data_IF_111677960047
#
_entry.id   IF_111677960047
#
_cell.length_a   1.000
_cell.length_b   1.000
_cell.length_c   1.000
_cell.angle_alpha   90.00
_cell.angle_beta   90.00
_cell.angle_gamma   90.00
#
_symmetry.space_group_name_H-M   'P 1'
#
loop_
_entity.id
_entity.type
_entity.pdbx_description
1 polymer ?
#
# COMPACT_ATOMS: atom_id res chain seq x y z
N UNK A 1 -21.56 -5.96 2.98
CA UNK A 1 -20.57 -4.78 3.88
C UNK A 1 -19.46 -4.98 3.99
N UNK A 2 -19.14 -6.09 4.74
CA UNK A 2 -17.78 -6.56 5.25
C UNK A 2 -16.91 -6.47 4.19
N UNK A 3 -17.01 -7.26 2.96
CA UNK A 3 -16.73 -7.37 1.78
C UNK A 3 -16.20 -6.20 1.47
N UNK A 4 -16.68 -5.15 0.64
CA UNK A 4 -15.78 -3.84 0.76
C UNK A 4 -15.10 -3.40 1.80
N UNK A 5 -15.29 -3.82 3.01
CA UNK A 5 -14.06 -2.92 3.55
C UNK A 5 -13.08 -3.55 4.07
N UNK A 6 -12.76 -5.04 3.36
CA UNK A 6 -11.85 -5.66 3.47
C UNK A 6 -10.85 -5.54 2.43
N UNK A 7 -11.93 -5.50 0.84
CA UNK A 7 -10.70 -4.57 -0.33
C UNK A 7 -10.54 -3.59 -0.36
N UNK A 8 -11.00 -2.71 1.07
CA UNK A 8 -10.42 -1.27 1.00
C UNK A 8 -9.06 -1.28 2.17
N UNK A 9 -9.14 -2.23 2.92
CA UNK A 9 -7.98 -2.69 4.01
C UNK A 9 -6.82 -2.95 3.13
N UNK A 10 -6.76 -3.77 2.19
CA UNK A 10 -5.83 -4.41 1.32
C UNK A 10 -5.55 -3.18 0.23
N UNK A 11 -6.46 -2.06 0.11
CA UNK A 11 -5.78 -1.00 -0.84
C UNK A 11 -5.30 -0.55 0.13
N UNK A 12 -5.23 -0.44 1.30
CA UNK A 12 -4.23 0.55 2.26
C UNK A 12 -3.00 -0.05 2.12
N UNK A 13 -2.99 -1.25 2.33
CA UNK A 13 -1.81 -2.24 2.63
C UNK A 13 -0.80 -2.02 1.49
N UNK A 14 -1.37 -2.09 0.18
CA UNK A 14 -0.51 -1.62 -1.29
C UNK A 14 0.23 -1.07 -1.12
N UNK A 15 -0.32 -0.01 -0.78
CA UNK A 15 0.08 2.00 -0.53
C UNK A 15 0.87 1.88 0.58
N UNK A 16 0.87 1.23 1.49
CA UNK A 16 1.77 1.01 2.19
C UNK A 16 3.18 0.43 2.04
N UNK A 17 2.93 -0.70 1.13
CA UNK A 17 4.53 -1.36 0.57
C UNK A 17 4.97 -0.48 -0.46
N UNK A 18 4.08 0.04 -1.12
CA UNK A 18 4.85 0.95 -2.12
C UNK A 18 5.56 2.49 -1.69
N UNK A 19 5.11 2.83 -0.40
CA UNK A 19 5.27 4.03 0.28
C UNK A 19 6.89 3.42 0.99
N UNK A 20 6.65 2.11 1.55
CA UNK A 20 8.09 1.64 2.12
C UNK A 20 9.00 1.55 1.08
N UNK A 21 8.83 1.67 -0.50
CA UNK A 21 9.70 1.52 -1.41
C UNK A 21 10.45 0.09 -1.04
N UNK A 22 10.60 -1.55 -1.11
CA UNK A 22 10.60 -2.41 -0.64
C UNK A 22 11.11 -2.80 -2.12
N UNK A 23 12.53 -2.72 -2.73
CA UNK A 23 12.55 -3.63 -4.07
C UNK A 23 12.92 -5.06 -3.53
N UNK A 24 12.03 -5.54 -3.75
CA UNK A 24 12.34 -7.28 -3.59
C UNK A 24 12.94 -8.09 -4.50
N UNK A 25 14.09 -7.76 -4.19
CA UNK A 25 15.18 -8.66 -5.18
C UNK A 25 15.36 -9.75 -4.22
N UNK A 26 14.75 -10.75 -4.19
CA UNK A 26 15.00 -12.14 -3.86
C UNK A 26 15.42 -12.82 -4.66
N UNK A 27 16.95 -12.46 -4.36
CA UNK A 27 17.39 -13.94 -5.66
C UNK A 27 17.38 -15.39 -4.75
N UNK A 28 16.53 -16.32 -5.77
CA UNK A 28 16.72 -17.66 -4.91
C UNK A 28 18.06 -17.94 -5.07
N UNK A 29 18.57 -18.81 -3.97
CA UNK A 29 19.78 -20.39 -4.28
C UNK A 29 19.53 -21.50 -5.27
N UNK A 30 19.89 -21.62 -6.29
CA UNK A 30 20.20 -22.54 -7.26
C UNK A 30 20.75 -24.09 -5.84
N UNK A 31 20.18 -24.51 -6.05
CA UNK A 31 20.04 -26.27 -5.28
C UNK A 31 19.96 -26.88 -6.29
N UNK A 32 21.41 -27.75 -6.75
CA UNK A 32 21.12 -28.64 -7.66
C UNK A 32 20.56 -30.23 -6.81
N UNK A 33 19.74 -31.34 -7.60
CA UNK A 33 20.39 -32.85 -7.18
C UNK A 33 19.78 -33.49 -6.84
N UNK A 34 18.97 -34.00 -7.92
CA UNK A 34 18.83 -35.62 -8.23
C UNK A 34 18.11 -36.42 -6.89
N UNK A 35 16.83 -36.90 -7.67
CA UNK A 35 17.26 -38.84 -8.01
C UNK A 35 15.93 -39.02 -6.40
N UNK A 36 15.28 -40.17 -7.05
CA UNK A 36 15.36 -41.48 -6.12
C UNK A 36 13.82 -41.88 -5.75
N UNK A 37 12.91 -42.93 -6.35
CA UNK A 37 11.67 -43.46 -5.68
C UNK A 37 11.75 -44.41 -4.80
N UNK A 38 10.36 -44.85 -4.25
CA UNK A 38 9.97 -45.90 -3.79
C UNK A 38 9.88 -46.10 -2.00
N UNK A 39 8.42 -46.66 -1.88
CA UNK A 39 7.74 -47.07 -0.24
C UNK A 39 8.77 -48.32 -0.15
N UNK A 40 8.60 -49.21 1.08
CA UNK A 40 7.33 -49.55 1.37
C UNK A 40 6.83 -49.64 2.93
N UNK A 41 5.42 -50.18 3.00
CA UNK A 41 4.62 -50.72 3.99
C UNK A 41 4.84 -51.31 5.47
N UNK A 42 4.25 -51.27 6.27
CA UNK A 42 3.84 -52.43 7.02
C UNK A 42 4.62 -52.93 8.59
N UNK A 43 4.42 -52.90 9.63
CA UNK A 43 3.31 -53.81 10.53
C UNK A 43 3.61 -53.43 11.91
N UNK A 44 2.11 -53.71 12.47
CA UNK A 44 1.67 -54.46 14.11
C UNK A 44 2.13 -53.08 15.29
N UNK A 45 1.47 -52.61 16.26
CA UNK A 45 0.76 -53.49 16.72
C UNK A 45 -0.18 -52.73 17.93
N UNK A 46 -1.42 -52.93 18.52
CA UNK A 46 -2.76 -52.82 19.43
C UNK A 46 -1.63 -51.86 21.02
N UNK A 47 -3.09 -51.32 21.48
CA UNK A 47 -3.53 -51.92 22.67
C UNK A 47 -4.66 -50.90 23.23
N UNK A 48 -6.01 -51.15 23.43
CA UNK A 48 -6.50 -50.81 24.75
C UNK A 48 -6.57 -49.36 25.07
N UNK A 49 -7.71 -48.21 25.30
CA UNK A 49 -9.36 -48.45 25.54
C UNK A 49 -9.17 -47.69 27.10
N UNK A 50 -10.13 -46.61 26.71
CA UNK A 50 -11.23 -46.79 28.00
C UNK A 50 -10.78 -45.12 28.59
N UNK A 51 -12.36 -44.12 28.40
CA UNK A 51 -13.16 -43.49 29.54
C UNK A 51 -13.03 -42.47 30.44
N UNK A 52 -13.65 -41.61 29.74
CA UNK A 52 -14.12 -40.10 30.31
C UNK A 52 -13.28 -39.41 31.94
N UNK A 53 -14.00 -38.01 32.00
CA UNK A 53 -14.81 -37.23 32.45
C UNK A 53 -13.94 -35.95 32.73
N UNK A 54 -14.61 -34.63 32.06
CA UNK A 54 -14.45 -33.28 32.52
C UNK A 54 -14.48 -33.09 33.81
N UNK A 55 -13.40 -32.03 33.97
CA UNK A 55 -14.04 -30.85 35.33
C UNK A 55 -14.19 -29.78 34.87
N UNK A 56 -15.64 -29.57 35.46
CA UNK A 56 -15.54 -27.45 35.44
C UNK A 56 -14.41 -26.83 36.29
N UNK A 57 -13.91 -25.66 35.81
CA UNK A 57 -13.42 -24.80 37.55
C UNK A 57 -14.20 -23.52 38.01
N UNK A 58 -14.26 -23.92 39.10
CA UNK A 58 -15.25 -23.04 40.35
C UNK A 58 -14.57 -21.50 39.93
N UNK A 59 -15.04 -20.57 40.53
CA UNK A 59 -14.90 -19.17 41.32
C UNK A 59 -14.45 -19.15 42.34
N UNK A 60 -13.39 -18.07 42.75
CA UNK A 60 -13.19 -16.87 43.51
C UNK A 60 -11.87 -16.62 43.49
N UNK A 61 -11.69 -15.06 43.73
CA UNK A 61 -10.54 -14.09 44.35
C UNK A 61 -9.01 -14.77 44.93
N UNK A 62 -8.47 -12.98 44.47
CA UNK A 62 -7.41 -12.92 45.27
C UNK A 62 -6.39 -12.21 44.62
N UNK A 63 -6.03 -11.26 44.96
CA UNK A 63 -4.39 -10.80 45.16
C UNK A 63 -4.11 -10.16 43.75
N UNK A 64 -3.73 -9.12 43.41
CA UNK A 64 -2.82 -8.74 42.36
C UNK A 64 -1.49 -8.33 42.64
N UNK A 65 -0.71 -8.59 41.56
CA UNK A 65 0.71 -8.15 41.16
C UNK A 65 0.90 -8.74 39.17
N UNK A 66 0.85 -7.56 39.05
CA UNK A 66 0.88 -7.79 37.69
C UNK A 66 0.32 -6.34 36.73
N UNK A 67 0.69 -5.00 36.71
CA UNK A 67 1.21 -4.58 35.63
C UNK A 67 1.96 -4.68 34.95
N UNK A 68 1.37 -5.98 34.23
CA UNK A 68 1.78 -5.66 32.59
C UNK A 68 2.01 -4.51 32.29
N UNK A 69 3.07 -4.14 32.19
CA UNK A 69 3.24 -2.63 31.24
C UNK A 69 3.19 -3.16 29.54
N UNK A 70 1.86 -3.01 29.50
CA UNK A 70 1.60 -2.70 28.02
C UNK A 70 2.74 -1.52 28.05
N UNK A 71 3.86 -1.50 26.93
CA UNK A 71 4.91 -0.90 26.52
C UNK A 71 4.19 -0.97 24.83
N UNK A 72 2.96 -0.22 25.50
CA UNK A 72 2.43 0.47 23.99
C UNK A 72 3.44 1.45 23.62
N UNK A 73 4.45 1.12 23.18
CA UNK A 73 5.86 1.88 22.98
C UNK A 73 4.93 3.34 22.05
N UNK A 74 5.13 4.63 22.55
CA UNK A 74 4.40 5.43 21.74
C UNK A 74 5.48 5.51 20.65
N UNK A 75 5.26 5.13 19.13
CA UNK A 75 5.77 5.17 17.88
C UNK A 75 5.66 5.92 17.32
N UNK A 76 5.68 7.71 17.98
CA UNK A 76 5.93 8.87 17.60
C UNK A 76 6.94 9.00 16.96
N UNK A 77 6.86 8.34 15.44
CA UNK A 77 8.29 8.59 14.44
C UNK A 77 8.17 10.25 14.24
N UNK A 78 8.87 10.91 14.45
CA UNK A 78 8.63 12.43 14.50
C UNK A 78 8.64 12.84 12.77
N UNK A 79 9.24 12.40 12.08
CA UNK A 79 9.40 12.52 10.83
C UNK A 79 9.45 11.39 9.91
N UNK A 80 8.75 11.29 8.59
CA UNK A 80 8.83 10.42 7.12
C UNK A 80 9.98 9.43 7.19
N UNK A 81 11.09 10.49 7.56
CA UNK A 81 12.67 10.02 7.00
C UNK A 81 13.42 8.77 8.18
N UNK A 82 13.22 9.24 9.58
CA UNK A 82 13.10 8.64 10.35
C UNK A 82 12.54 6.60 10.31
N UNK A 83 11.12 7.26 9.67
CA UNK A 83 10.36 6.24 9.84
C UNK A 83 11.02 5.05 8.76
N UNK A 84 11.29 5.57 7.27
CA UNK A 84 11.71 4.87 6.76
C UNK A 84 12.94 4.40 6.77
N UNK A 85 13.87 5.06 7.49
CA UNK A 85 15.27 4.37 8.11
C UNK A 85 15.16 3.39 8.95
N UNK A 86 14.12 3.19 10.17
CA UNK A 86 13.83 2.25 11.09
C UNK A 86 12.76 1.18 10.52
N UNK A 87 12.57 1.16 9.48
CA UNK A 87 12.16 0.26 8.51
C UNK A 87 12.30 -0.73 7.50
N UNK A 88 14.07 -0.11 7.26
CA UNK A 88 15.10 -0.33 6.16
C UNK A 88 14.36 0.04 4.65
N UNK A 89 13.70 1.51 4.55
CA UNK A 89 12.76 1.20 3.34
C UNK A 89 14.01 2.37 2.63
N UNK A 90 14.14 2.71 1.21
CA UNK A 90 15.21 3.24 0.46
C UNK A 90 14.47 4.66 0.15
N UNK A 91 13.54 4.91 -0.08
CA UNK A 91 13.31 6.37 -0.30
C UNK A 91 12.26 6.81 0.91
N UNK A 92 12.57 8.25 1.07
CA UNK A 92 11.14 8.66 1.91
C UNK A 92 10.39 9.48 0.83
N UNK A 93 8.91 9.52 1.13
CA UNK A 93 7.69 9.87 0.17
C UNK A 93 7.03 11.34 0.89
N UNK A 94 7.49 12.12 0.99
CA UNK A 94 6.71 12.73 1.64
C UNK A 94 5.62 13.66 0.36
N UNK A 95 5.63 13.87 -0.71
CA UNK A 95 4.63 14.56 -1.39
C UNK A 95 4.29 13.66 -2.90
N UNK A 96 2.87 13.25 -3.07
CA UNK A 96 2.46 11.97 -4.23
C UNK A 96 1.55 13.52 -5.01
N UNK A 97 1.64 12.71 -6.07
CA UNK A 97 0.74 13.50 -7.06
C UNK A 97 -0.74 11.93 -7.57
N UNK A 98 -1.42 12.47 -7.48
CA UNK A 98 -2.58 11.77 -8.12
C UNK A 98 -2.77 11.80 -9.16
N UNK A 99 -2.17 10.90 -10.01
CA UNK A 99 -3.24 10.93 -11.45
C UNK A 99 -4.43 10.22 -11.35
N UNK A 100 -5.44 10.30 -11.42
CA UNK A 100 -6.27 10.11 -11.03
C UNK A 100 -7.91 11.26 -10.30
N UNK A 101 -8.91 10.59 -10.77
CA UNK A 101 -10.53 11.85 -9.81
C UNK A 101 -11.08 10.92 -9.21
N UNK A 102 -12.39 11.36 -8.86
CA UNK A 102 -13.61 11.19 -8.57
C UNK A 102 -13.21 10.11 -6.72
N UNK A 103 -13.90 8.51 -7.16
CA UNK A 103 -13.51 7.92 -5.35
C UNK A 103 -12.66 7.27 -5.58
N UNK A 104 -11.91 7.16 -6.10
CA UNK A 104 -10.34 6.31 -6.52
C UNK A 104 -9.74 7.46 -5.67
N UNK A 105 -9.33 8.56 -5.94
CA UNK A 105 -8.31 9.99 -5.26
C UNK A 105 -8.64 10.07 -4.14
N UNK A 106 -10.47 10.20 -3.73
CA UNK A 106 -11.11 10.13 -2.30
C UNK A 106 -10.22 8.86 -1.70
N UNK A 107 -10.37 7.84 -1.64
CA UNK A 107 -10.09 6.67 -1.38
C UNK A 107 -8.78 6.62 -0.85
N UNK A 108 -7.64 6.69 -1.86
CA UNK A 108 -6.31 6.97 -1.42
C UNK A 108 -6.08 8.13 -0.53
N UNK A 109 -6.29 9.42 -0.48
CA UNK A 109 -6.12 10.49 0.30
C UNK A 109 -6.58 10.40 1.67
N UNK A 110 -7.87 9.80 1.53
CA UNK A 110 -8.38 9.07 3.44
C UNK A 110 -7.34 8.17 3.73
N UNK A 111 -7.02 6.74 3.31
CA UNK A 111 -6.30 5.77 3.66
C UNK A 111 -5.44 6.43 4.01
N UNK A 112 -4.45 7.07 3.79
CA UNK A 112 -3.36 7.51 3.36
C UNK A 112 -2.82 8.42 4.68
N UNK A 113 -3.52 9.87 4.78
CA UNK A 113 -3.85 9.84 5.72
C UNK A 113 -4.54 10.10 7.59
N UNK A 114 -4.87 8.49 7.08
CA UNK A 114 -5.59 8.29 8.40
C UNK A 114 -4.21 6.89 8.93
N UNK A 115 -3.70 6.64 8.03
CA UNK A 115 -2.41 6.07 8.46
C UNK A 115 -1.28 6.87 8.65
N UNK A 116 -0.98 8.09 8.26
CA UNK A 116 -0.12 9.41 8.72
C UNK A 116 -0.62 9.84 10.44
N UNK A 117 -2.12 9.86 10.34
CA UNK A 117 -2.19 10.17 11.69
C UNK A 117 -1.76 9.02 12.28
N UNK A 118 -2.15 7.73 12.21
CA UNK A 118 -1.87 7.05 13.23
C UNK A 118 -0.35 6.55 13.55
N UNK A 119 0.89 7.21 12.63
CA UNK A 119 2.12 6.67 12.84
C UNK A 119 2.66 8.00 13.53
N UNK A 120 2.41 9.32 12.64
CA UNK A 120 3.08 10.31 12.94
C UNK A 120 1.98 11.18 13.84
N UNK A 121 1.09 10.88 14.06
CA UNK A 121 0.22 11.93 14.96
C UNK A 121 0.36 13.10 13.80
N UNK A 122 -0.05 13.45 12.71
CA UNK A 122 0.23 14.33 11.37
C UNK A 122 -0.58 14.01 9.92
N UNK A 123 -1.49 14.11 10.26
CA UNK A 123 -2.51 13.31 8.64
C UNK A 123 -1.93 14.00 7.61
N UNK A 124 -1.18 15.39 7.82
CA UNK A 124 -0.53 16.21 6.38
C UNK A 124 1.12 15.62 6.27
N UNK A 125 1.33 15.02 6.95
CA UNK A 125 2.91 14.22 7.07
C UNK A 125 3.36 13.83 5.24
N UNK A 126 1.98 12.87 4.77
CA UNK A 126 1.86 13.16 3.35
C UNK A 126 1.05 13.93 2.37
N UNK A 127 1.40 14.42 1.98
CA UNK A 127 0.89 15.84 1.01
C UNK A 127 0.88 15.40 -0.20
N UNK A 128 -0.59 15.42 -0.46
CA UNK A 128 -1.29 15.36 -1.93
C UNK A 128 -1.04 16.29 -2.98
N UNK A 129 -0.62 16.32 -4.33
CA UNK A 129 -1.22 17.20 -5.46
C UNK A 129 -2.21 16.19 -5.96
N UNK A 130 -3.22 16.84 -6.67
CA UNK A 130 -3.98 16.22 -7.86
C UNK A 130 -4.16 16.98 -8.62
N UNK A 131 -4.68 16.09 -9.86
CA UNK A 131 -4.73 16.85 -11.18
C UNK A 131 -6.47 17.36 -11.12
N UNK A 132 -6.77 18.17 -11.94
CA UNK A 132 -7.99 18.89 -11.53
C UNK A 132 -8.44 19.21 -12.95
N UNK A 133 -9.32 18.81 -13.75
CA UNK A 133 -10.27 19.00 -14.95
C UNK A 133 -11.09 19.98 -14.62
N UNK A 134 -11.20 21.16 -16.39
CA UNK A 134 -12.64 22.22 -15.67
C UNK A 134 -14.17 21.11 -15.32
N UNK A 135 -14.47 20.06 -15.94
CA UNK A 135 -15.09 19.24 -15.43
C UNK A 135 -15.33 18.74 -13.96
N UNK A 136 -14.53 18.28 -14.14
CA UNK A 136 -14.19 17.72 -12.20
C UNK A 136 -14.24 19.16 -11.32
N UNK A 137 -13.94 20.35 -11.37
CA UNK A 137 -13.72 21.45 -10.73
C UNK A 137 -15.64 22.31 -11.15
N UNK A 138 -15.93 22.11 -11.95
CA UNK A 138 -17.58 22.54 -12.56
C UNK A 138 -18.62 21.28 -11.43
N UNK A 139 -17.54 20.31 -11.18
CA UNK A 139 -18.51 19.54 -10.69
C UNK A 139 -18.64 19.20 -9.03
N UNK A 140 -17.55 20.41 -8.83
CA UNK A 140 -17.20 20.77 -7.28
C UNK A 140 -16.38 19.37 -6.55
N UNK A 141 -15.68 18.36 -7.34
CA UNK A 141 -15.62 17.41 -7.00
C UNK A 141 -15.10 17.47 -5.57
N UNK A 142 -15.08 16.29 -5.01
CA UNK A 142 -14.72 16.06 -2.98
C UNK A 142 -13.50 15.86 -2.93
N UNK A 143 -12.34 15.40 -4.19
CA UNK A 143 -10.55 15.32 -3.79
C UNK A 143 -10.15 16.68 -4.23
N UNK A 144 -11.08 17.54 -4.42
CA UNK A 144 -10.25 18.69 -4.97
C UNK A 144 -9.93 19.60 -3.54
N UNK A 145 -11.05 19.24 -2.66
CA UNK A 145 -11.10 19.92 -1.97
C UNK A 145 -10.08 19.84 -0.34
N UNK A 146 -10.19 18.01 -0.71
CA UNK A 146 -9.61 17.19 0.15
C UNK A 146 -7.45 17.28 0.01
N UNK A 147 -7.50 17.57 -1.43
CA UNK A 147 -5.81 17.71 -1.29
C UNK A 147 -5.41 19.03 -1.09
N UNK A 148 -4.06 18.81 -0.39
CA UNK A 148 -3.52 19.80 -0.20
C UNK A 148 -2.98 20.96 -1.55
N UNK A 149 -2.80 20.33 -2.75
CA UNK A 149 -2.78 21.23 -3.91
C UNK A 149 -3.20 20.47 -4.70
N UNK A 150 -3.91 21.35 -6.02
CA UNK A 150 -3.99 21.18 -7.21
C UNK A 150 -3.71 21.27 -8.04
N UNK A 151 -3.24 21.25 -9.88
CA UNK A 151 -3.10 21.19 -10.77
C UNK A 151 -4.02 21.48 -11.87
N UNK A 152 -4.62 22.40 -12.61
CA UNK A 152 -5.29 22.26 -13.58
C UNK A 152 -5.07 21.42 -15.00
N UNK A 153 -5.90 20.83 -15.19
CA UNK A 153 -5.05 20.20 -16.45
C UNK A 153 -6.46 20.40 -17.57
N UNK A 154 -6.11 20.05 -19.14
CA UNK A 154 -6.76 20.06 -20.29
C UNK A 154 -8.37 18.99 -19.80
N UNK A 155 -9.48 19.53 -20.03
CA UNK A 155 -10.65 18.94 -20.24
C UNK A 155 -10.98 17.97 -21.02
N UNK A 156 -12.03 17.57 -21.34
CA UNK A 156 -12.34 16.12 -22.24
C UNK A 156 -11.99 14.99 -22.37
N UNK A 157 -11.65 14.48 -23.00
CA UNK A 157 -11.89 12.89 -23.08
C UNK A 157 -10.23 12.91 -21.71
N UNK A 158 -10.51 11.50 -21.46
CA UNK A 158 -9.11 11.20 -20.40
C UNK A 158 -7.65 10.69 -21.11
N UNK A 159 -7.72 10.20 -22.34
CA UNK A 159 -6.87 10.93 -23.00
C UNK A 159 -5.78 11.46 -23.58
N UNK A 160 -6.43 13.21 -22.65
CA UNK A 160 -5.75 14.68 -23.20
C UNK A 160 -5.58 14.97 -21.21
N UNK A 161 -5.82 14.39 -20.75
CA UNK A 161 -5.55 14.14 -18.77
C UNK A 161 -4.94 13.10 -18.04
N UNK A 162 -6.37 12.34 -17.48
CA UNK A 162 -5.42 11.34 -16.66
C UNK A 162 -5.02 10.28 -16.95
N UNK A 163 -5.16 10.16 -18.44
CA UNK A 163 -4.35 8.61 -19.37
C UNK A 163 -3.23 9.50 -20.09
N UNK A 164 -2.87 10.50 -20.08
CA UNK A 164 -2.04 11.10 -21.03
C UNK A 164 -0.45 11.11 -19.79
N UNK A 165 0.52 9.97 -20.34
CA UNK A 165 1.14 9.47 -19.78
C UNK A 165 2.29 10.68 -19.47
N UNK A 166 2.54 11.66 -20.80
CA UNK A 166 3.33 12.32 -20.73
C UNK A 166 3.12 13.68 -19.63
N UNK A 167 1.68 14.02 -19.88
CA UNK A 167 1.37 14.91 -19.41
C UNK A 167 1.65 14.73 -17.62
N UNK A 168 1.07 13.53 -16.93
CA UNK A 168 1.40 13.32 -15.80
C UNK A 168 2.54 13.42 -15.30
N UNK A 169 4.05 13.27 -16.30
CA UNK A 169 4.86 13.01 -15.75
C UNK A 169 5.44 14.48 -15.81
N UNK A 170 4.98 15.09 -16.49
CA UNK A 170 5.22 16.99 -16.70
C UNK A 170 5.34 17.52 -15.65
N UNK A 171 3.88 17.44 -15.16
CA UNK A 171 3.52 17.88 -14.17
C UNK A 171 4.19 17.07 -12.73
N UNK A 172 4.34 16.32 -12.17
CA UNK A 172 5.17 15.30 -11.59
C UNK A 172 6.14 16.32 -11.26
N UNK A 173 6.86 16.48 -12.56
CA UNK A 173 8.45 16.87 -12.31
C UNK A 173 8.61 18.52 -12.15
N UNK A 174 7.28 19.24 -12.39
CA UNK A 174 7.13 20.71 -12.04
C UNK A 174 6.76 20.81 -10.49
N UNK A 175 5.26 19.68 -10.40
CA UNK A 175 5.62 19.84 -8.93
C UNK A 175 6.53 19.27 -7.91
N UNK A 176 7.44 18.77 -8.21
CA UNK A 176 8.61 17.76 -7.36
C UNK A 176 8.23 17.29 -6.67
N UNK A 177 7.19 16.29 -6.62
CA UNK A 177 6.75 15.27 -5.96
C UNK A 177 7.67 14.00 -5.97
N UNK A 178 7.45 12.76 -5.31
CA UNK A 178 8.32 12.00 -5.09
C UNK A 178 8.43 10.71 -5.94
N UNK A 179 6.53 10.75 -5.91
CA UNK A 179 5.49 9.40 -5.89
C UNK A 179 4.32 9.54 -7.03
N UNK A 180 3.86 9.00 -8.08
CA UNK A 180 3.02 9.36 -8.59
C UNK A 180 1.99 7.75 -8.32
N UNK A 181 0.45 8.25 -7.92
CA UNK A 181 -0.42 7.04 -7.54
C UNK A 181 -1.44 7.47 -8.76
N UNK A 182 -1.55 6.53 -9.54
CA UNK A 182 -2.59 6.00 -10.66
C UNK A 182 -3.85 5.31 -10.19
N UNK A 183 -4.28 4.63 -9.17
CA UNK A 183 -5.21 4.19 -8.76
C UNK A 183 -5.76 3.22 -9.45
N UNK A 184 -6.58 3.14 -10.21
CA UNK A 184 -7.42 2.02 -10.93
C UNK A 184 -7.52 3.08 -12.20
N UNK A 185 -8.33 2.43 -13.74
CA UNK A 185 -9.03 2.95 -14.61
C UNK A 185 -7.40 3.67 -15.05
N UNK A 186 -7.66 4.71 -16.28
CA UNK A 186 -7.06 5.96 -17.40
C UNK A 186 -5.58 4.83 -17.03
N UNK A 187 -4.56 5.87 -16.72
CA UNK A 187 -2.71 5.28 -17.04
C UNK A 187 -2.31 4.39 -16.37
N UNK A 188 -3.61 3.62 -15.10
CA UNK A 188 -2.75 2.57 -13.80
C UNK A 188 -2.38 1.56 -14.70
N UNK A 189 -2.71 1.63 -15.76
CA UNK A 189 -2.72 -0.10 -16.20
C UNK A 189 -1.69 -0.03 -17.63
N UNK A 190 -0.95 1.10 -17.53
CA UNK A 190 -0.47 1.47 -18.89
C UNK A 190 0.91 1.20 -18.55
N UNK A 191 1.64 0.60 -18.93
CA UNK A 191 3.24 0.22 -18.71
C UNK A 191 4.25 1.52 -18.83
N UNK A 192 3.88 2.30 -20.32
CA UNK A 192 4.74 3.73 -20.42
C UNK A 192 4.54 4.46 -19.27
N UNK A 193 4.07 4.55 -18.09
CA UNK A 193 3.83 5.19 -16.97
C UNK A 193 4.78 5.44 -15.60
N UNK A 194 5.01 4.07 -15.40
CA UNK A 194 6.28 3.50 -14.64
C UNK A 194 7.21 3.30 -15.21
N UNK A 195 7.57 3.37 -16.31
CA UNK A 195 8.72 3.37 -17.60
C UNK A 195 9.57 4.87 -17.58
N UNK A 196 8.02 5.50 -17.84
CA UNK A 196 9.06 6.79 -18.02
C UNK A 196 9.22 7.86 -16.55
N UNK A 197 8.43 7.46 -15.36
CA UNK A 197 8.39 7.71 -14.02
C UNK A 197 10.11 7.21 -12.99
N UNK A 198 10.32 5.82 -14.03
CA UNK A 198 11.60 5.55 -13.42
C UNK A 198 12.61 6.05 -14.12
N UNK A 199 12.66 6.54 -15.50
CA UNK A 199 13.62 7.32 -16.23
C UNK A 199 13.94 8.76 -15.45
N UNK A 200 13.21 9.43 -15.01
CA UNK A 200 13.15 10.74 -14.53
C UNK A 200 13.60 10.74 -12.57
N UNK A 201 13.58 9.53 -12.16
CA UNK A 201 13.57 9.20 -10.70
C UNK A 201 12.34 9.19 -10.01
N UNK A 202 11.06 9.22 -10.57
CA UNK A 202 10.21 9.09 -9.89
C UNK A 202 9.73 7.84 -9.57
N UNK A 203 8.94 7.78 -8.25
CA UNK A 203 8.44 6.43 -8.24
C UNK A 203 7.01 6.18 -8.59
N UNK A 204 6.81 5.01 -9.16
CA UNK A 204 5.21 4.51 -9.06
C UNK A 204 4.94 3.85 -8.01
N UNK A 205 3.72 4.38 -7.27
CA UNK A 205 2.96 3.56 -6.17
C UNK A 205 2.09 2.06 -7.31
N UNK A 206 2.52 1.09 -7.37
CA UNK A 206 2.24 0.11 -8.13
C UNK A 206 3.08 -0.74 -8.66
N UNK A 207 2.66 -1.95 -9.70
CA UNK A 207 3.65 -2.71 -9.78
C UNK A 207 4.82 -2.07 -11.23
N UNK A 208 6.08 -2.44 -11.21
CA UNK A 208 6.63 -1.78 -12.06
C UNK A 208 6.84 -1.86 -13.77
N UNK A 209 7.60 -1.85 -14.53
CA UNK A 209 6.68 -1.53 -16.34
C UNK A 209 7.22 -3.16 -16.42
N UNK A 210 8.08 -3.96 -15.71
CA UNK A 210 8.51 -5.47 -15.93
C UNK A 210 7.30 -6.10 -16.02
N UNK A 211 6.79 -5.96 -14.61
CA UNK A 211 6.08 -6.63 -14.43
C UNK A 211 4.17 -6.86 -14.90
N UNK A 212 4.02 -5.61 -15.30
CA UNK A 212 3.14 -4.76 -16.10
C UNK A 212 2.94 -5.24 -17.56
N UNK A 213 4.46 -5.48 -18.05
CA UNK A 213 4.21 -5.89 -19.46
C UNK A 213 3.97 -7.98 -19.38
N UNK A 214 4.88 -8.50 -18.39
CA UNK A 214 4.63 -9.83 -18.14
C UNK A 214 3.39 -10.09 -17.99
N UNK A 215 2.47 -9.42 -16.98
CA UNK A 215 0.47 -10.11 -16.79
C UNK A 215 -0.17 -9.17 -17.72
N UNK A 216 0.03 -8.37 -18.61
CA UNK A 216 -0.67 -7.67 -19.29
C UNK A 216 -1.14 -8.49 -20.72
N UNK A 217 -2.57 -8.67 -20.92
CA UNK A 217 -2.30 -9.19 -22.24
C UNK A 217 -2.48 -8.59 -23.61
#
# INVERSE_FOLDING_TARGET
>A
MKEKIEKGRKTGSKVLDAILCRSGSRQSPLTDGAGGSAAPSTSNAVESAETQTSPRPSMSHGTGLGQERYQERDFVLSTTEEFVKKFNGTRAITKILIANNGIAAVKCMRSVRRWSYEMFKNERAVRFVVMVTPEDLKANAEYIKMADHYVPVPGGSNNNNYANVELIVDIALRTQVQAVWAGWGHASENPKLPELLHKKGLVFLGPPERAMWALGD
#
